data_IF_739323304445
#
_entry.id   IF_739323304445
#
_cell.length_a   1.000
_cell.length_b   1.000
_cell.length_c   1.000
_cell.angle_alpha   90.00
_cell.angle_beta   90.00
_cell.angle_gamma   90.00
#
_symmetry.space_group_name_H-M   'P 1'
#
loop_
_entity.id
_entity.type
_entity.pdbx_description
1 polymer ?
#
# COMPACT_ATOMS: atom_id res chain seq x y z
N UNK A 1 -49.08 20.95 -16.15
CA UNK A 1 -48.23 21.29 -16.54
C UNK A 1 -46.83 21.69 -15.50
N UNK A 2 -46.95 20.49 -14.95
CA UNK A 2 -45.74 20.20 -13.53
C UNK A 2 -44.40 19.60 -14.63
N UNK A 3 -44.21 18.55 -15.61
CA UNK A 3 -43.97 17.53 -16.11
C UNK A 3 -42.79 18.01 -16.63
N UNK A 4 -42.94 19.20 -17.75
CA UNK A 4 -41.98 19.86 -18.66
C UNK A 4 -40.88 20.66 -17.53
N UNK A 5 -41.18 21.14 -16.32
CA UNK A 5 -40.35 21.88 -16.01
C UNK A 5 -39.83 21.07 -14.95
N UNK A 6 -39.95 20.03 -14.21
CA UNK A 6 -38.89 18.67 -13.71
C UNK A 6 -37.92 18.55 -14.82
N UNK A 7 -38.36 17.94 -15.92
CA UNK A 7 -37.50 17.08 -16.96
C UNK A 7 -36.62 18.42 -17.07
N UNK A 8 -36.81 19.52 -17.54
CA UNK A 8 -35.45 20.71 -17.51
C UNK A 8 -34.81 20.96 -16.65
N UNK A 9 -35.00 20.71 -15.35
CA UNK A 9 -34.60 20.87 -14.25
C UNK A 9 -33.84 19.57 -14.11
N UNK A 10 -34.40 18.18 -14.11
CA UNK A 10 -33.17 17.06 -14.17
C UNK A 10 -32.25 16.83 -15.16
N UNK A 11 -32.74 17.71 -16.04
CA UNK A 11 -31.26 17.88 -17.59
C UNK A 11 -30.64 18.45 -17.17
N UNK A 12 -30.73 19.76 -16.64
CA UNK A 12 -29.36 20.76 -16.01
C UNK A 12 -28.74 20.01 -14.81
N UNK A 13 -29.52 19.46 -13.88
CA UNK A 13 -28.68 18.78 -13.12
C UNK A 13 -27.84 17.59 -13.44
N UNK A 14 -28.17 17.31 -14.73
CA UNK A 14 -27.56 15.67 -14.88
C UNK A 14 -25.89 15.99 -16.10
N UNK A 15 -26.42 17.69 -17.26
CA UNK A 15 -25.84 18.17 -17.54
C UNK A 15 -24.87 19.01 -16.96
N UNK A 16 -24.85 19.79 -15.74
CA UNK A 16 -24.15 20.73 -14.90
C UNK A 16 -23.16 19.77 -14.25
N UNK A 17 -23.48 18.30 -13.85
CA UNK A 17 -22.69 18.00 -13.26
C UNK A 17 -21.20 17.82 -13.66
N UNK A 18 -20.14 17.64 -12.38
CA UNK A 18 -18.80 17.58 -13.00
C UNK A 18 -18.56 15.79 -12.88
N UNK A 19 -18.94 15.33 -11.98
CA UNK A 19 -18.85 13.89 -12.37
C UNK A 19 -19.61 13.11 -13.77
N UNK A 20 -18.96 12.02 -14.31
CA UNK A 20 -19.33 11.67 -15.85
C UNK A 20 -20.25 10.47 -15.53
N UNK A 21 -21.25 10.78 -15.83
CA UNK A 21 -22.93 10.18 -15.96
C UNK A 21 -22.64 9.34 -17.65
N UNK A 22 -23.11 8.23 -17.67
CA UNK A 22 -23.01 7.39 -18.99
C UNK A 22 -24.40 6.39 -18.57
N UNK A 23 -25.03 6.26 -19.38
CA UNK A 23 -26.20 5.20 -19.79
C UNK A 23 -25.48 4.39 -20.48
N UNK A 24 -25.65 3.00 -20.59
CA UNK A 24 -24.99 2.14 -21.59
C UNK A 24 -26.66 0.98 -21.26
N UNK A 25 -26.78 0.29 -22.95
CA UNK A 25 -27.85 -0.41 -22.69
C UNK A 25 -27.30 -1.21 -23.64
N UNK A 26 -27.22 -2.61 -23.60
CA UNK A 26 -27.13 -3.83 -24.66
C UNK A 26 -25.46 -3.93 -25.28
N UNK A 27 -24.70 -3.29 -24.18
CA UNK A 27 -23.02 -3.39 -23.88
C UNK A 27 -22.70 -2.12 -24.59
N UNK A 28 -24.03 -1.23 -24.83
CA UNK A 28 -23.69 -0.27 -25.53
C UNK A 28 -23.86 1.18 -24.98
N UNK A 29 -23.30 2.17 -25.16
CA UNK A 29 -23.37 3.72 -24.81
C UNK A 29 -25.07 4.56 -25.28
N UNK A 30 -25.57 4.65 -24.87
CA UNK A 30 -26.43 5.42 -25.06
C UNK A 30 -27.01 6.94 -24.64
N UNK A 31 -26.24 7.45 -23.71
CA UNK A 31 -26.12 8.60 -22.95
C UNK A 31 -24.73 8.60 -22.42
N UNK A 32 -24.39 10.00 -22.93
CA UNK A 32 -23.47 10.61 -22.11
C UNK A 32 -23.72 12.61 -21.50
N UNK A 33 -23.05 12.57 -20.42
CA UNK A 33 -23.37 13.94 -19.94
C UNK A 33 -22.03 14.91 -20.63
N UNK A 34 -21.85 15.82 -20.42
CA UNK A 34 -20.95 16.88 -21.44
C UNK A 34 -19.74 16.36 -20.46
N UNK A 35 -19.56 16.36 -18.85
CA UNK A 35 -18.51 15.84 -18.19
C UNK A 35 -17.67 14.60 -18.84
N UNK A 36 -18.80 13.50 -19.02
CA UNK A 36 -18.44 12.10 -19.57
C UNK A 36 -17.58 12.44 -21.17
N UNK A 37 -17.89 13.62 -21.64
CA UNK A 37 -17.34 13.24 -23.04
C UNK A 37 -16.03 14.24 -22.84
N UNK A 38 -16.04 14.88 -21.78
CA UNK A 38 -14.75 15.53 -21.28
C UNK A 38 -13.48 14.73 -20.90
N UNK A 39 -14.31 13.90 -20.20
CA UNK A 39 -13.56 12.66 -19.27
C UNK A 39 -12.82 11.50 -19.95
N UNK A 40 -13.89 11.26 -21.27
CA UNK A 40 -13.71 9.98 -22.56
C UNK A 40 -12.55 10.53 -23.33
N UNK A 41 -12.10 12.08 -23.42
CA UNK A 41 -11.63 12.94 -24.38
C UNK A 41 -11.89 12.65 -25.78
N UNK A 42 -13.47 12.48 -25.86
CA UNK A 42 -14.03 12.49 -26.76
C UNK A 42 -14.82 13.81 -27.74
N UNK A 43 -14.49 13.58 -28.78
CA UNK A 43 -14.69 15.50 -29.68
C UNK A 43 -16.25 15.46 -29.23
N UNK A 44 -17.10 14.53 -29.20
CA UNK A 44 -18.73 15.23 -28.97
C UNK A 44 -19.13 13.60 -28.45
N UNK A 45 -20.32 13.73 -27.90
CA UNK A 45 -21.38 12.46 -27.48
C UNK A 45 -21.57 11.79 -28.55
N UNK A 46 -21.83 12.27 -29.93
CA UNK A 46 -21.96 11.34 -31.15
C UNK A 46 -20.92 10.70 -31.44
N UNK A 47 -19.86 11.01 -31.09
CA UNK A 47 -18.71 10.00 -31.06
C UNK A 47 -18.60 8.85 -29.90
N UNK A 48 -19.39 9.26 -28.83
CA UNK A 48 -19.41 7.86 -27.82
C UNK A 48 -21.21 7.17 -28.11
N UNK A 49 -21.65 7.40 -28.37
CA UNK A 49 -23.16 7.26 -28.51
C UNK A 49 -23.00 5.93 -29.27
N UNK A 50 -23.51 4.74 -29.13
CA UNK A 50 -23.73 3.72 -29.72
C UNK A 50 -22.58 2.83 -30.03
N UNK A 51 -21.26 3.42 -29.62
CA UNK A 51 -20.34 2.41 -29.80
C UNK A 51 -20.07 1.48 -28.55
N UNK A 52 -19.11 0.09 -28.30
CA UNK A 52 -19.23 -0.81 -27.65
C UNK A 52 -18.53 -0.01 -25.88
N UNK A 53 -19.39 -0.40 -24.94
CA UNK A 53 -18.19 -0.06 -23.61
C UNK A 53 -17.04 -0.93 -23.60
N UNK A 54 -17.10 -1.97 -24.11
CA UNK A 54 -15.67 -2.70 -24.28
C UNK A 54 -14.82 -2.04 -24.86
N UNK A 55 -15.11 -0.82 -25.58
CA UNK A 55 -13.49 -0.09 -26.19
C UNK A 55 -12.95 1.26 -25.33
N UNK A 56 -13.59 1.40 -24.20
CA UNK A 56 -12.65 2.11 -23.39
C UNK A 56 -12.81 0.51 -21.99
N UNK A 57 -12.54 -0.64 -21.73
CA UNK A 57 -12.62 -1.38 -20.74
C UNK A 57 -11.49 -2.23 -21.05
N UNK A 58 -10.23 -2.29 -21.42
CA UNK A 58 -9.14 -3.14 -21.02
C UNK A 58 -9.29 -4.59 -20.74
N UNK A 59 -8.71 -5.20 -21.68
CA UNK A 59 -9.35 -6.82 -21.79
C UNK A 59 -8.90 -7.39 -20.55
N UNK A 60 -8.22 -7.00 -19.34
CA UNK A 60 -8.11 -8.01 -18.11
C UNK A 60 -9.36 -7.25 -17.56
N UNK A 61 -9.84 -6.03 -17.37
CA UNK A 61 -11.74 -6.01 -16.66
C UNK A 61 -13.08 -6.31 -17.20
N UNK A 62 -12.69 -6.77 -18.84
CA UNK A 62 -13.84 -7.26 -19.46
C UNK A 62 -14.85 -8.62 -18.97
N UNK A 63 -13.89 -9.31 -18.16
CA UNK A 63 -14.83 -10.04 -17.39
C UNK A 63 -15.83 -10.04 -16.59
N UNK A 64 -14.85 -9.05 -15.46
CA UNK A 64 -15.51 -8.80 -14.56
C UNK A 64 -16.47 -7.74 -14.78
N UNK A 65 -16.25 -6.94 -15.88
CA UNK A 65 -17.68 -6.13 -16.63
C UNK A 65 -18.87 -6.86 -16.60
N UNK A 66 -18.46 -8.02 -17.62
CA UNK A 66 -19.69 -8.67 -18.05
C UNK A 66 -20.35 -9.43 -16.76
N UNK A 67 -19.84 -10.07 -15.67
CA UNK A 67 -20.53 -10.47 -14.34
C UNK A 67 -20.92 -9.33 -13.88
N UNK A 68 -20.58 -8.10 -13.69
CA UNK A 68 -21.22 -7.08 -12.85
C UNK A 68 -22.47 -6.44 -13.31
N UNK A 69 -22.23 -6.29 -15.03
CA UNK A 69 -23.72 -5.88 -15.64
C UNK A 69 -24.69 -6.78 -15.40
N UNK A 70 -24.30 -8.09 -15.20
CA UNK A 70 -25.29 -9.64 -15.53
C UNK A 70 -25.86 -9.65 -14.05
N UNK A 71 -25.07 -9.05 -12.93
CA UNK A 71 -25.83 -8.92 -11.85
C UNK A 71 -26.63 -7.89 -11.52
N UNK A 72 -26.32 -6.76 -11.97
CA UNK A 72 -26.87 -5.23 -11.98
C UNK A 72 -28.29 -5.56 -12.36
N UNK A 73 -28.46 -6.47 -13.94
CA UNK A 73 -29.94 -6.14 -14.19
C UNK A 73 -30.43 -7.37 -14.04
N UNK A 74 -29.95 -8.70 -13.33
CA UNK A 74 -31.14 -9.47 -12.91
C UNK A 74 -31.48 -9.43 -11.63
N UNK A 75 -30.69 -8.95 -10.57
CA UNK A 75 -30.98 -8.87 -9.38
C UNK A 75 -31.67 -7.10 -9.39
N UNK A 76 -31.15 -6.28 -10.10
CA UNK A 76 -31.96 -5.22 -9.90
C UNK A 76 -31.70 -4.16 -8.92
N UNK A 77 -29.97 -4.25 -8.49
CA UNK A 77 -29.57 -3.72 -7.32
C UNK A 77 -28.34 -3.23 -7.83
N UNK A 78 -27.91 -1.73 -6.95
CA UNK A 78 -27.09 -1.20 -7.43
C UNK A 78 -25.76 -1.91 -6.80
N UNK A 79 -24.32 -1.61 -8.09
CA UNK A 79 -23.21 -2.88 -7.53
C UNK A 79 -22.67 -1.35 -6.54
N UNK A 80 -21.61 -2.34 -5.41
CA UNK A 80 -20.87 -1.26 -4.86
C UNK A 80 -19.75 -0.13 -5.33
N UNK A 81 -18.92 0.58 -5.39
CA UNK A 81 -18.06 1.26 -5.47
C UNK A 81 -17.06 0.32 -6.45
N UNK A 82 -16.37 0.31 -7.52
CA UNK A 82 -15.38 -0.51 -8.10
C UNK A 82 -14.67 0.33 -8.19
N UNK A 83 -13.59 0.11 -7.87
CA UNK A 83 -11.70 1.25 -8.47
C UNK A 83 -11.59 0.07 -9.71
N UNK A 84 -11.28 0.82 -10.73
CA UNK A 84 -11.09 -0.15 -11.91
C UNK A 84 -9.95 1.22 -13.19
N UNK A 85 -9.52 0.51 -14.13
CA UNK A 85 -8.60 1.52 -15.17
C UNK A 85 -9.94 1.04 -16.12
N UNK A 86 -9.35 2.82 -16.62
CA UNK A 86 -10.47 2.50 -17.82
C UNK A 86 -9.78 3.35 -19.23
N UNK A 87 -9.55 3.21 -20.59
CA UNK A 87 -8.92 3.36 -21.58
C UNK A 87 -9.82 4.76 -22.09
N UNK A 88 -9.09 5.68 -22.32
CA UNK A 88 -10.09 7.42 -22.61
C UNK A 88 -9.83 6.87 -24.13
N UNK A 89 -10.42 7.79 -25.72
CA UNK A 89 -10.69 8.01 -26.78
C UNK A 89 -9.04 7.95 -27.49
N UNK A 90 -8.74 9.02 -26.23
CA UNK A 90 -6.93 9.23 -27.05
C UNK A 90 -5.90 8.79 -26.75
N UNK A 91 -6.40 7.22 -26.04
CA UNK A 91 -5.62 5.85 -25.70
C UNK A 91 -4.92 5.60 -24.43
N UNK A 92 -5.48 7.06 -23.57
CA UNK A 92 -4.46 7.20 -21.68
C UNK A 92 -5.36 6.34 -21.17
N UNK A 93 -4.90 5.61 -20.63
CA UNK A 93 -5.00 4.66 -19.21
C UNK A 93 -5.65 5.82 -18.11
N UNK A 94 -6.62 5.81 -17.28
CA UNK A 94 -7.33 6.33 -15.97
C UNK A 94 -7.87 5.57 -15.09
N UNK A 95 -7.09 5.78 -13.97
CA UNK A 95 -7.68 4.69 -12.80
C UNK A 95 -8.89 5.73 -11.93
N UNK A 96 -9.93 4.86 -12.24
CA UNK A 96 -11.29 5.29 -11.78
C UNK A 96 -12.25 4.51 -10.79
N UNK A 97 -13.06 5.33 -10.32
CA UNK A 97 -14.08 4.72 -9.28
C UNK A 97 -15.41 4.55 -10.12
N UNK A 98 -16.32 3.66 -10.25
CA UNK A 98 -17.42 3.48 -10.79
C UNK A 98 -18.27 3.10 -9.84
N UNK A 99 -19.64 3.97 -9.86
CA UNK A 99 -20.71 3.07 -9.05
C UNK A 99 -22.02 2.81 -10.55
N UNK A 100 -22.24 2.14 -10.53
CA UNK A 100 -23.28 1.48 -11.37
C UNK A 100 -24.44 1.21 -10.55
N UNK A 101 -26.15 1.56 -11.52
CA UNK A 101 -27.39 2.04 -10.94
C UNK A 101 -27.96 1.12 -12.00
N UNK A 102 -28.84 0.12 -11.83
CA UNK A 102 -30.01 -0.28 -12.79
C UNK A 102 -30.94 0.88 -12.75
N UNK A 103 -31.31 1.12 -14.49
CA UNK A 103 -32.47 2.15 -14.56
C UNK A 103 -33.15 1.92 -15.67
N UNK A 104 -33.89 2.57 -15.55
CA UNK A 104 -35.22 2.11 -17.15
C UNK A 104 -34.49 3.37 -18.21
N UNK A 105 -34.55 2.67 -19.51
CA UNK A 105 -34.31 3.77 -20.28
C UNK A 105 -34.69 3.46 -21.29
N UNK A 106 -35.69 4.20 -22.20
CA UNK A 106 -36.73 3.96 -23.65
C UNK A 106 -37.80 2.88 -22.84
N UNK A 107 -38.26 2.62 -21.54
CA UNK A 107 -38.83 1.82 -21.33
C UNK A 107 -38.36 0.06 -21.21
N UNK A 108 -36.49 0.04 -21.45
CA UNK A 108 -35.89 -0.98 -21.15
C UNK A 108 -34.67 -1.30 -20.19
N UNK A 109 -34.53 -2.14 -19.82
CA UNK A 109 -33.25 -2.24 -18.61
C UNK A 109 -32.07 -1.44 -19.39
N UNK A 110 -31.42 -0.88 -18.60
CA UNK A 110 -30.08 0.11 -18.52
C UNK A 110 -29.51 0.13 -17.28
N UNK A 111 -28.03 0.32 -17.57
CA UNK A 111 -27.26 0.84 -16.33
C UNK A 111 -26.43 1.92 -16.60
N UNK A 112 -27.27 3.12 -15.52
CA UNK A 112 -26.25 4.49 -15.17
C UNK A 112 -25.25 4.25 -14.52
N UNK A 113 -23.89 4.57 -15.24
CA UNK A 113 -22.78 4.64 -14.61
C UNK A 113 -22.29 5.98 -14.12
N UNK A 114 -22.18 6.13 -12.98
CA UNK A 114 -21.28 7.73 -12.35
C UNK A 114 -19.59 7.04 -12.04
N UNK A 115 -19.24 8.15 -13.30
CA UNK A 115 -17.58 7.67 -13.06
C UNK A 115 -16.63 8.94 -12.49
N UNK A 116 -15.75 8.45 -11.63
CA UNK A 116 -15.24 9.52 -11.20
C UNK A 116 -13.15 9.12 -11.16
N UNK A 117 -12.71 10.31 -11.90
CA UNK A 117 -11.35 10.37 -12.05
C UNK A 117 -10.96 9.82 -10.56
N UNK A 118 -9.87 9.04 -9.97
CA UNK A 118 -9.17 8.87 -9.00
C UNK A 118 -8.00 8.74 -9.42
N UNK A 119 -7.30 9.53 -10.69
CA UNK A 119 -5.60 9.27 -10.98
C UNK A 119 -4.83 9.97 -10.24
N UNK A 120 -5.16 11.03 -9.78
CA UNK A 120 -4.78 12.21 -8.79
C UNK A 120 -4.61 11.43 -7.57
N UNK A 121 -5.40 10.54 -6.88
CA UNK A 121 -5.65 10.35 -5.46
C UNK A 121 -4.37 8.95 -5.79
N UNK A 122 -4.75 8.16 -6.62
CA UNK A 122 -3.86 6.75 -7.15
C UNK A 122 -2.53 7.28 -6.96
N UNK A 123 -2.25 8.24 -7.99
CA UNK A 123 -0.93 8.55 -7.98
C UNK A 123 0.20 9.67 -6.32
N UNK A 124 -1.02 10.22 -5.72
CA UNK A 124 -0.43 10.47 -4.40
C UNK A 124 -0.09 9.19 -3.32
N UNK A 125 -1.03 8.10 -3.94
CA UNK A 125 -0.79 6.97 -2.99
C UNK A 125 0.33 5.77 -3.04
N UNK A 126 0.79 6.13 -4.69
CA UNK A 126 1.75 5.23 -5.28
C UNK A 126 3.01 5.86 -5.04
N UNK A 127 2.85 7.29 -4.40
CA UNK A 127 4.46 8.20 -4.06
C UNK A 127 4.54 7.67 -2.93
N UNK A 128 3.45 8.35 -1.61
CA UNK A 128 3.82 7.89 -0.22
C UNK A 128 4.14 6.20 -0.07
N UNK A 129 3.53 5.45 -0.84
CA UNK A 129 4.18 4.06 -1.02
C UNK A 129 5.64 4.33 -0.89
N UNK A 130 5.97 4.71 -2.00
CA UNK A 130 7.20 4.71 -2.50
C UNK A 130 8.47 5.43 -1.60
N UNK A 131 7.84 6.52 -1.28
CA UNK A 131 8.46 7.42 -0.03
C UNK A 131 8.30 6.68 1.21
N UNK A 132 7.48 5.77 1.53
CA UNK A 132 7.56 5.00 2.74
C UNK A 132 8.42 3.88 2.82
N UNK A 133 8.59 3.21 1.07
CA UNK A 133 9.86 1.69 1.42
C UNK A 133 11.42 2.49 1.18
N UNK A 134 11.21 3.26 0.70
CA UNK A 134 12.41 4.01 0.77
C UNK A 134 13.01 4.78 2.06
N UNK A 135 12.12 5.11 2.84
CA UNK A 135 12.51 5.33 4.37
C UNK A 135 12.73 4.13 5.17
N UNK A 136 11.87 3.07 5.14
CA UNK A 136 12.50 2.16 5.52
C UNK A 136 13.41 1.11 5.16
N UNK A 137 14.20 1.59 3.82
CA UNK A 137 15.00 0.57 3.07
C UNK A 137 16.01 1.65 4.25
N UNK A 138 16.12 2.86 4.29
CA UNK A 138 17.43 3.67 5.33
C UNK A 138 17.33 3.28 6.69
N UNK A 139 15.81 2.97 7.15
CA UNK A 139 15.69 2.62 8.46
C UNK A 139 16.08 1.43 8.98
N UNK A 140 16.74 0.72 8.40
CA UNK A 140 17.43 -0.57 9.12
C UNK A 140 19.31 -1.07 8.25
N UNK A 141 19.63 -0.09 8.09
CA UNK A 141 21.51 -0.37 7.66
C UNK A 141 21.76 -1.09 8.46
N UNK A 142 22.10 -2.35 7.55
CA UNK A 142 23.78 -3.14 8.54
C UNK A 142 24.89 -2.75 8.27
N UNK A 143 25.45 -1.62 9.10
CA UNK A 143 26.87 -1.14 8.79
C UNK A 143 28.13 -2.39 9.41
N UNK A 144 28.83 -2.79 8.56
CA UNK A 144 30.21 -3.34 8.92
C UNK A 144 30.72 -2.45 9.64
N UNK A 145 31.58 -2.90 10.71
CA UNK A 145 32.67 -2.12 11.92
C UNK A 145 33.96 -2.73 11.83
N UNK A 146 33.99 -4.06 11.98
CA UNK A 146 34.44 -4.75 11.96
C UNK A 146 34.53 -6.03 10.97
N UNK A 147 35.55 -6.89 10.94
CA UNK A 147 35.35 -8.61 9.92
C UNK A 147 34.48 -9.24 11.08
N UNK A 148 33.82 -9.56 10.19
CA UNK A 148 32.06 -10.29 10.68
C UNK A 148 31.71 -9.71 11.31
N UNK A 149 31.53 -8.49 12.00
CA UNK A 149 30.69 -7.36 13.15
C UNK A 149 29.89 -6.56 12.62
N UNK A 150 29.23 -6.35 12.22
CA UNK A 150 28.14 -5.20 11.79
C UNK A 150 26.88 -4.40 13.08
N UNK A 151 26.75 -3.28 12.93
CA UNK A 151 25.91 -2.77 13.40
C UNK A 151 24.69 -2.47 12.83
N UNK A 152 23.58 -2.85 13.40
CA UNK A 152 21.63 -2.20 13.44
C UNK A 152 21.32 -0.73 13.95
N UNK A 153 21.62 0.46 13.61
CA UNK A 153 21.28 1.53 14.22
C UNK A 153 19.84 1.85 14.10
N UNK A 154 19.69 1.40 15.50
CA UNK A 154 17.74 2.15 15.42
C UNK A 154 17.80 3.37 16.02
N UNK A 155 17.01 3.91 15.10
CA UNK A 155 16.99 5.64 15.88
C UNK A 155 15.53 5.81 15.50
N UNK A 156 14.75 6.86 16.12
CA UNK A 156 13.40 7.33 15.94
C UNK A 156 12.14 6.32 16.62
N UNK A 157 11.22 6.66 15.99
CA UNK A 157 10.08 5.39 16.56
C UNK A 157 9.76 4.44 16.08
N UNK A 158 9.98 3.23 15.90
CA UNK A 158 9.83 1.98 15.41
C UNK A 158 8.35 1.54 15.42
N UNK A 159 7.47 1.25 14.16
CA UNK A 159 6.21 0.69 14.14
C UNK A 159 6.56 -0.46 13.57
N UNK A 160 5.07 -1.14 13.75
CA UNK A 160 5.05 -1.97 13.33
C UNK A 160 5.66 -2.38 11.90
N UNK A 161 5.30 -1.82 10.77
CA UNK A 161 5.78 -1.84 9.37
C UNK A 161 7.23 -1.79 9.04
N UNK A 162 8.01 -1.15 10.09
CA UNK A 162 9.29 -0.87 10.34
C UNK A 162 9.94 -1.89 10.91
N UNK A 163 9.45 -2.51 11.61
CA UNK A 163 9.62 -4.34 12.85
C UNK A 163 9.68 -4.92 11.98
N UNK A 164 8.29 -4.92 11.00
CA UNK A 164 8.27 -6.34 10.30
C UNK A 164 9.10 -5.99 8.68
N UNK A 165 9.89 -5.10 8.67
CA UNK A 165 10.93 -5.08 7.33
C UNK A 165 12.15 -5.09 8.21
N UNK A 166 12.83 -4.79 9.22
CA UNK A 166 13.57 -5.46 10.04
C UNK A 166 13.85 -7.09 9.91
N UNK A 167 12.78 -7.76 10.20
CA UNK A 167 12.52 -8.82 10.70
C UNK A 167 12.70 -9.83 9.18
N UNK A 168 12.24 -9.26 8.08
CA UNK A 168 11.82 -9.93 7.23
C UNK A 168 13.50 -9.90 6.18
N UNK A 169 14.33 -8.34 6.22
CA UNK A 169 15.39 -7.82 5.29
C UNK A 169 16.98 -7.64 5.99
N UNK A 170 17.21 -7.96 7.69
CA UNK A 170 17.84 -8.07 8.26
C UNK A 170 18.67 -9.16 8.14
N UNK A 171 17.99 -10.81 8.68
CA UNK A 171 19.04 -11.72 7.89
C UNK A 171 19.23 -11.54 6.57
N UNK A 172 19.04 -11.45 5.76
CA UNK A 172 19.25 -11.47 4.28
C UNK A 172 20.60 -10.77 4.54
N UNK A 173 20.40 -9.44 4.37
CA UNK A 173 21.90 -8.40 4.62
C UNK A 173 22.65 -8.83 5.48
N UNK A 174 22.05 -9.62 6.39
CA UNK A 174 23.61 -9.93 7.16
C UNK A 174 24.37 -11.59 7.09
N UNK A 175 23.47 -12.20 5.86
CA UNK A 175 24.17 -13.42 5.46
C UNK A 175 24.58 -12.97 4.17
N UNK A 176 23.99 -12.01 3.53
CA UNK A 176 24.78 -11.02 2.24
C UNK A 176 26.27 -10.64 2.27
N UNK A 177 26.51 -9.71 3.83
CA UNK A 177 27.61 -9.37 4.06
C UNK A 177 28.29 -10.30 5.00
N UNK A 178 28.19 -11.35 5.10
CA UNK A 178 28.87 -12.35 5.85
C UNK A 178 29.17 -11.90 7.28
N UNK A 179 28.02 -11.41 8.01
CA UNK A 179 28.00 -11.26 9.47
C UNK A 179 28.15 -12.04 10.46
N UNK A 180 28.36 -12.57 11.27
CA UNK A 180 28.92 -13.36 12.19
C UNK A 180 28.21 -12.92 13.66
N UNK A 181 28.52 -11.79 13.56
CA UNK A 181 27.85 -11.08 15.15
C UNK A 181 27.07 -9.44 14.64
N UNK A 182 26.32 -9.50 14.82
CA UNK A 182 24.74 -8.25 14.61
C UNK A 182 24.69 -7.14 16.43
N UNK A 183 25.07 -6.43 15.80
CA UNK A 183 25.07 -5.28 17.25
C UNK A 183 23.69 -4.55 16.95
N UNK A 184 22.48 -4.98 17.39
CA UNK A 184 21.27 -3.87 17.16
C UNK A 184 21.09 -2.42 18.38
N UNK A 185 21.68 -1.58 18.46
CA UNK A 185 21.62 -0.39 18.98
C UNK A 185 20.85 0.36 19.11
N UNK A 186 19.71 0.45 20.69
CA UNK A 186 18.51 1.33 20.78
C UNK A 186 18.37 2.33 21.26
N UNK A 187 20.37 3.53 21.26
CA UNK A 187 19.67 3.85 22.13
C UNK A 187 19.10 5.42 21.27
N UNK A 188 19.14 5.65 20.08
CA UNK A 188 18.24 6.47 19.42
C UNK A 188 16.82 6.19 19.58
N UNK A 189 16.34 5.45 19.95
CA UNK A 189 15.09 5.43 19.95
C UNK A 189 14.32 6.00 21.52
N UNK A 190 12.82 6.27 21.29
CA UNK A 190 12.16 6.72 22.18
C UNK A 190 10.77 6.14 22.41
N UNK A 191 10.12 5.77 21.85
CA UNK A 191 8.87 5.01 21.90
C UNK A 191 9.08 3.40 21.20
N UNK A 192 8.75 2.50 21.97
CA UNK A 192 8.37 0.96 21.29
C UNK A 192 7.32 0.42 21.91
N UNK A 193 6.48 0.10 21.27
CA UNK A 193 5.11 -0.66 21.71
C UNK A 193 5.46 -2.13 21.60
N UNK A 194 4.72 -2.71 22.61
CA UNK A 194 4.81 -4.29 22.61
C UNK A 194 5.05 -5.58 21.51
N UNK A 195 4.16 -4.77 20.48
CA UNK A 195 4.85 -5.64 19.32
C UNK A 195 5.92 -5.42 18.43
N UNK A 196 6.79 -4.63 18.76
CA UNK A 196 7.67 -4.18 17.73
C UNK A 196 8.72 -4.65 18.57
N UNK A 197 8.62 -4.71 20.04
CA UNK A 197 9.86 -5.42 20.87
C UNK A 197 9.36 -6.72 20.76
N UNK A 198 8.93 -7.04 20.58
CA UNK A 198 8.34 -8.74 20.03
C UNK A 198 9.09 -8.99 18.92
N UNK A 199 8.38 -8.31 17.85
CA UNK A 199 9.92 -8.62 16.42
C UNK A 199 10.98 -8.73 16.62
N UNK A 200 11.44 -7.74 17.16
CA UNK A 200 12.82 -7.28 17.24
C UNK A 200 13.52 -8.44 18.14
N UNK A 201 12.82 -8.88 19.38
CA UNK A 201 13.02 -10.78 20.00
C UNK A 201 13.49 -11.52 18.86
N UNK A 202 12.04 -11.77 18.11
CA UNK A 202 12.24 -12.67 16.96
C UNK A 202 12.46 -12.75 15.95
N UNK A 203 13.45 -11.33 15.41
CA UNK A 203 14.63 -11.27 14.30
C UNK A 203 15.96 -12.17 15.09
N UNK A 204 16.03 -11.48 16.74
CA UNK A 204 17.30 -12.31 17.22
C UNK A 204 17.25 -13.37 16.84
N UNK A 205 15.95 -13.99 17.36
CA UNK A 205 15.68 -15.51 17.16
C UNK A 205 15.93 -15.98 15.81
N UNK A 206 15.82 -15.66 14.67
CA UNK A 206 16.06 -16.01 13.41
C UNK A 206 17.46 -16.20 13.33
N UNK A 207 18.20 -14.99 13.69
CA UNK A 207 19.49 -14.68 13.41
C UNK A 207 20.35 -15.64 14.40
N UNK A 208 19.87 -16.39 15.29
CA UNK A 208 20.44 -17.49 16.16
C UNK A 208 20.81 -18.68 15.37
N UNK A 209 19.75 -18.67 14.89
CA UNK A 209 19.47 -20.34 13.53
C UNK A 209 20.24 -19.47 12.54
N UNK A 210 20.37 -19.05 12.23
CA UNK A 210 21.29 -18.37 10.84
C UNK A 210 23.00 -18.87 11.70
N UNK A 211 22.94 -18.91 13.08
CA UNK A 211 24.45 -19.19 13.38
C UNK A 211 25.16 -17.71 13.50
N UNK A 212 24.05 -16.48 13.67
CA UNK A 212 25.11 -15.30 14.11
C UNK A 212 24.54 -14.80 15.43
N UNK A 213 25.40 -14.34 16.06
CA UNK A 213 25.60 -13.73 17.57
C UNK A 213 24.82 -12.39 17.50
N UNK A 214 23.34 -12.19 18.26
CA UNK A 214 23.09 -10.96 18.80
C UNK A 214 23.62 -10.47 19.94
N UNK A 215 23.34 -9.04 19.55
CA UNK A 215 24.19 -8.06 20.89
C UNK A 215 23.43 -7.00 20.53
N UNK A 216 22.36 -6.63 21.94
CA UNK A 216 22.01 -5.88 22.27
C UNK A 216 22.44 -4.78 22.87
N UNK A 217 22.55 -3.10 22.46
CA UNK A 217 23.19 -2.12 23.39
C UNK A 217 22.42 -0.87 23.56
N UNK A 218 21.87 0.41 24.52
CA UNK A 218 21.25 1.21 24.81
C UNK A 218 20.02 1.22 24.85
N UNK A 219 20.04 0.27 25.22
CA UNK A 219 18.45 0.11 25.93
C UNK A 219 17.76 0.82 27.24
N UNK A 220 17.01 1.77 26.99
CA UNK A 220 16.57 2.81 27.96
C UNK A 220 15.78 1.42 28.99
N UNK A 221 15.92 2.05 30.71
CA UNK A 221 15.11 1.26 31.70
C UNK A 221 13.65 1.24 31.32
N UNK A 222 12.79 1.94 30.93
CA UNK A 222 11.26 1.99 30.66
C UNK A 222 11.39 0.56 29.16
N UNK A 223 12.10 0.68 28.31
CA UNK A 223 11.59 -0.65 27.08
C UNK A 223 12.59 -1.54 28.05
N UNK A 224 13.25 -1.75 28.98
CA UNK A 224 13.84 -3.34 29.53
C UNK A 224 12.78 -3.36 30.62
N UNK A 225 11.83 -2.59 30.94
CA UNK A 225 10.38 -3.26 31.88
C UNK A 225 9.57 -3.71 31.19
N UNK A 226 8.77 -3.16 30.04
CA UNK A 226 8.33 -3.61 28.89
C UNK A 226 8.77 -5.07 28.42
N UNK A 227 10.39 -5.16 28.49
CA UNK A 227 10.91 -6.41 27.93
C UNK A 227 10.68 -7.77 28.48
N UNK A 228 11.05 -7.48 29.79
CA UNK A 228 10.39 -8.30 30.82
C UNK A 228 9.12 -8.80 31.10
N UNK A 229 7.97 -7.79 30.85
CA UNK A 229 6.87 -8.21 31.30
C UNK A 229 6.17 -8.52 29.94
N UNK A 230 6.56 -8.81 29.24
CA UNK A 230 6.57 -9.57 27.80
C UNK A 230 6.89 -10.79 27.96
N UNK A 231 7.71 -11.45 29.08
CA UNK A 231 8.32 -12.59 28.57
C UNK A 231 9.12 -12.90 27.62
N UNK A 232 9.83 -11.77 27.19
CA UNK A 232 10.90 -12.03 25.96
C UNK A 232 12.10 -12.92 26.42
N UNK A 233 12.62 -14.08 25.74
CA UNK A 233 13.91 -14.99 25.68
C UNK A 233 15.03 -14.19 25.70
N UNK A 234 15.35 -14.01 26.30
CA UNK A 234 16.83 -13.10 26.33
C UNK A 234 18.09 -14.26 26.84
N UNK A 235 18.18 -15.21 26.76
CA UNK A 235 19.11 -16.48 27.11
C UNK A 235 19.76 -16.23 26.27
N UNK A 236 19.65 -15.72 24.61
CA UNK A 236 20.30 -15.89 23.23
C UNK A 236 21.28 -14.70 23.04
N UNK A 237 21.05 -13.40 23.69
CA UNK A 237 21.29 -12.09 23.53
C UNK A 237 21.95 -12.06 24.23
N UNK A 238 23.24 -11.21 24.51
CA UNK A 238 23.95 -10.72 24.80
C UNK A 238 23.83 -8.76 25.06
N UNK A 239 23.97 -8.47 26.10
CA UNK A 239 22.93 -7.12 26.65
C UNK A 239 24.42 -6.10 27.06
N UNK A 240 24.60 -5.14 26.54
CA UNK A 240 25.42 -4.32 26.78
C UNK A 240 25.23 -2.59 27.05
N UNK A 241 25.26 -1.83 28.24
CA UNK A 241 24.57 -0.47 28.43
C UNK A 241 25.32 0.33 27.10
N UNK A 242 26.40 0.45 26.37
CA UNK A 242 26.39 1.50 25.04
C UNK A 242 27.39 0.39 24.25
N UNK A 243 27.07 0.98 22.72
CA UNK A 243 27.83 0.25 21.33
C UNK A 243 29.64 0.16 21.94
N UNK A 244 29.94 1.38 22.56
CA UNK A 244 31.26 1.08 22.47
C UNK A 244 31.92 0.23 23.76
N UNK A 245 30.88 -0.21 24.88
CA UNK A 245 30.97 -1.28 25.34
C UNK A 245 31.45 -2.54 24.86
N UNK A 246 29.88 -2.71 23.52
CA UNK A 246 29.72 -4.34 23.29
C UNK A 246 31.23 -3.79 21.91
N UNK A 247 31.49 -3.08 21.41
CA UNK A 247 32.76 -3.37 20.38
C UNK A 247 34.21 -3.71 21.48
N UNK A 248 33.91 -3.06 22.56
CA UNK A 248 35.62 -3.02 23.21
C UNK A 248 35.33 -4.92 23.90
N UNK A 249 34.60 -5.05 24.38
CA UNK A 249 34.15 -6.74 24.53
C UNK A 249 34.39 -7.65 23.37
N UNK A 250 34.20 -7.10 22.29
CA UNK A 250 34.35 -7.63 21.14
C UNK A 250 36.22 -7.78 20.62
N UNK A 251 36.68 -6.82 20.54
CA UNK A 251 37.85 -7.05 20.14
C UNK A 251 39.06 -7.49 21.29
N UNK A 252 38.45 -6.94 22.67
CA UNK A 252 39.58 -7.98 23.55
C UNK A 252 39.07 -9.34 23.56
N UNK A 253 38.48 -10.22 23.16
CA UNK A 253 38.17 -11.63 22.87
C UNK A 253 38.85 -12.14 21.81
N UNK A 254 39.07 -11.08 20.60
CA UNK A 254 39.66 -11.21 19.07
C UNK A 254 41.29 -11.64 19.31
N UNK A 255 41.53 -10.76 20.24
CA UNK A 255 43.16 -10.53 21.01
C UNK A 255 43.07 -11.59 21.53
N UNK A 256 42.66 -12.63 22.29
CA UNK A 256 43.21 -14.09 22.81
C UNK A 256 42.84 -14.73 22.12
N UNK A 257 41.84 -14.66 20.99
CA UNK A 257 42.00 -15.85 19.93
C UNK A 257 42.94 -16.60 18.98
N UNK A 258 43.89 -15.17 18.51
CA UNK A 258 44.96 -15.20 18.11
C UNK A 258 46.34 -15.68 18.60
N UNK A 259 46.30 -16.28 19.60
CA UNK A 259 47.71 -16.99 20.43
C UNK A 259 47.74 -18.45 20.10
#
# INVERSE_FOLDING_TARGET
>A
MGNNTDEKLYRQIVESTTEAIIIQQDGKFKYINPSGVDFLRAASSEEVIGKSVFDIVPEEYRELIVRHTKSILDENKPTGTIEKQLRRFDGSLVDVETNCTPVLYEDKKAIQSVVRDITKRKEIERSLEKVSKEINKLSAPVVPILEGVAVLPLVGSINSERANYILEHVPLKVQEQSVHTLISDFSGIYELDAMVIQCLFETSAVLGLLGVRSIVTGIRPEIAKSVVQLGADLSLIQIFGTLQQAVRDLVLKDSFVSV
#
